data_IF_273066761456
#
_entry.id   IF_273066761456
#
_cell.length_a   1.000
_cell.length_b   1.000
_cell.length_c   1.000
_cell.angle_alpha   90.00
_cell.angle_beta   90.00
_cell.angle_gamma   90.00
#
_symmetry.space_group_name_H-M   'P 1'
#
loop_
_entity.id
_entity.type
_entity.pdbx_description
1 polymer ?
2 water ?
#
# COMPACT_ATOMS: atom_id res chain seq x y z
N UNK A 114 20.91 -16.11 0.83
CA UNK A 114 20.04 -15.54 1.86
C UNK A 114 18.57 -15.86 1.63
N UNK A 115 17.97 -16.62 2.54
CA UNK A 115 16.56 -16.93 2.44
C UNK A 115 15.72 -15.74 2.88
N UNK A 116 14.58 -15.60 2.22
CA UNK A 116 13.56 -14.64 2.62
C UNK A 116 12.44 -15.44 3.27
N UNK A 117 11.97 -14.98 4.42
CA UNK A 117 11.02 -15.75 5.21
C UNK A 117 9.88 -14.87 5.69
N UNK A 118 8.71 -15.48 5.84
CA UNK A 118 7.54 -14.79 6.34
C UNK A 118 7.71 -14.39 7.81
N UNK A 119 6.97 -13.34 8.21
CA UNK A 119 7.02 -12.89 9.59
C UNK A 119 6.63 -13.99 10.56
N UNK A 120 5.63 -14.81 10.20
CA UNK A 120 5.28 -15.95 11.04
C UNK A 120 6.46 -16.90 11.18
N UNK A 121 7.11 -17.22 10.06
CA UNK A 121 8.25 -18.13 10.09
C UNK A 121 9.41 -17.57 10.91
N UNK A 122 9.67 -16.26 10.81
CA UNK A 122 10.80 -15.67 11.53
C UNK A 122 10.65 -15.78 13.04
N UNK A 123 9.45 -16.08 13.54
CA UNK A 123 9.25 -16.19 14.98
C UNK A 123 10.09 -17.29 15.59
N UNK A 124 10.29 -18.39 14.86
CA UNK A 124 10.99 -19.54 15.41
C UNK A 124 12.42 -19.18 15.80
N UNK A 125 13.07 -18.31 15.02
CA UNK A 125 14.43 -17.90 15.33
C UNK A 125 14.51 -16.48 15.86
N UNK A 126 13.37 -15.88 16.26
CA UNK A 126 13.32 -14.56 16.92
C UNK A 126 12.26 -14.66 18.02
N UNK A 127 12.62 -15.35 19.11
CA UNK A 127 11.60 -15.78 20.07
C UNK A 127 11.10 -14.67 20.97
N UNK A 128 11.72 -13.49 20.95
CA UNK A 128 11.31 -12.38 21.80
C UNK A 128 10.67 -11.23 21.03
N UNK A 129 10.63 -11.30 19.70
CA UNK A 129 10.12 -10.21 18.89
C UNK A 129 8.59 -10.21 18.87
N UNK A 130 8.03 -9.05 18.56
CA UNK A 130 6.58 -8.86 18.54
C UNK A 130 6.16 -8.54 17.11
N UNK A 131 6.16 -9.57 16.26
CA UNK A 131 5.94 -9.40 14.83
C UNK A 131 4.54 -8.90 14.49
N UNK A 132 3.57 -8.99 15.41
CA UNK A 132 2.27 -8.38 15.13
C UNK A 132 2.28 -6.87 15.35
N UNK A 133 3.36 -6.32 15.89
CA UNK A 133 3.49 -4.89 16.16
C UNK A 133 4.44 -4.33 15.10
N UNK A 134 3.90 -3.61 14.11
CA UNK A 134 4.67 -3.30 12.91
C UNK A 134 4.02 -2.25 12.01
N UNK A 135 4.77 -1.22 11.61
CA UNK A 135 4.30 -0.21 10.68
C UNK A 135 5.30 -0.08 9.53
N UNK A 136 4.80 0.26 8.35
CA UNK A 136 5.67 0.42 7.19
C UNK A 136 5.11 1.49 6.27
N UNK A 137 6.00 2.06 5.46
CA UNK A 137 5.72 3.23 4.63
C UNK A 137 5.72 2.81 3.16
N UNK A 138 4.75 3.31 2.40
CA UNK A 138 4.83 3.34 0.94
C UNK A 138 4.91 4.79 0.48
N UNK A 139 5.52 5.01 -0.69
CA UNK A 139 5.58 6.33 -1.32
C UNK A 139 5.26 6.21 -2.80
N UNK A 140 4.56 7.21 -3.34
CA UNK A 140 4.39 7.27 -4.78
C UNK A 140 4.29 8.72 -5.24
N UNK A 141 4.54 8.91 -6.54
CA UNK A 141 4.59 10.22 -7.14
C UNK A 141 3.22 10.57 -7.69
N UNK A 142 3.13 11.69 -8.40
CA UNK A 142 1.87 12.17 -8.94
C UNK A 142 1.50 11.51 -10.27
N UNK A 143 2.30 10.55 -10.75
CA UNK A 143 1.86 9.66 -11.80
C UNK A 143 1.21 8.40 -11.24
N UNK A 144 1.06 8.32 -9.91
CA UNK A 144 0.70 7.12 -9.15
C UNK A 144 1.83 6.10 -9.04
N UNK A 145 2.94 6.29 -9.76
CA UNK A 145 4.00 5.29 -9.76
C UNK A 145 4.64 5.20 -8.38
N UNK A 146 4.64 3.99 -7.81
CA UNK A 146 5.32 3.74 -6.55
C UNK A 146 6.82 3.99 -6.70
N UNK A 147 7.39 4.67 -5.72
CA UNK A 147 8.82 4.90 -5.66
C UNK A 147 9.45 4.37 -4.38
N UNK A 148 8.68 3.74 -3.50
CA UNK A 148 9.25 3.31 -2.23
C UNK A 148 8.31 2.36 -1.51
N UNK A 149 8.90 1.33 -0.92
CA UNK A 149 8.25 0.50 0.09
C UNK A 149 9.35 -0.04 1.00
N UNK A 150 9.15 0.07 2.31
CA UNK A 150 10.13 -0.43 3.27
C UNK A 150 10.44 -1.89 2.98
N UNK A 151 11.74 -2.23 3.00
CA UNK A 151 12.12 -3.62 2.80
C UNK A 151 11.66 -4.49 3.96
N UNK A 152 11.54 -3.91 5.16
CA UNK A 152 11.02 -4.62 6.32
C UNK A 152 9.60 -5.14 6.11
N UNK A 153 8.89 -4.68 5.08
CA UNK A 153 7.55 -5.17 4.79
C UNK A 153 7.56 -6.48 4.03
N UNK A 154 8.72 -6.92 3.56
CA UNK A 154 8.79 -8.14 2.75
C UNK A 154 8.26 -9.35 3.50
N UNK A 155 8.63 -9.60 4.77
CA UNK A 155 8.02 -10.73 5.49
C UNK A 155 6.53 -10.58 5.73
N UNK A 156 5.97 -9.39 5.53
CA UNK A 156 4.54 -9.20 5.74
C UNK A 156 3.72 -9.28 4.45
N UNK A 157 4.22 -8.72 3.34
CA UNK A 157 3.52 -8.78 2.06
C UNK A 157 4.19 -9.68 1.02
N UNK A 158 5.47 -10.00 1.17
CA UNK A 158 6.12 -10.79 0.14
C UNK A 158 6.36 -10.07 -1.18
N UNK A 159 6.26 -8.74 -1.22
CA UNK A 159 6.35 -8.00 -2.47
C UNK A 159 7.75 -7.37 -2.60
N UNK A 160 8.40 -7.65 -3.74
CA UNK A 160 9.74 -7.19 -4.05
C UNK A 160 9.68 -5.90 -4.86
N UNK A 161 10.74 -5.08 -4.81
CA UNK A 161 10.79 -3.90 -5.70
C UNK A 161 10.53 -4.25 -7.16
N UNK A 162 11.01 -5.41 -7.61
CA UNK A 162 10.74 -5.82 -8.99
C UNK A 162 9.26 -6.08 -9.24
N UNK A 163 8.53 -6.58 -8.23
CA UNK A 163 7.09 -6.76 -8.38
C UNK A 163 6.38 -5.43 -8.65
N UNK A 164 6.96 -4.33 -8.18
CA UNK A 164 6.27 -3.06 -8.12
C UNK A 164 6.79 -2.00 -9.09
N UNK A 165 7.88 -2.26 -9.81
CA UNK A 165 8.41 -1.24 -10.72
C UNK A 165 7.37 -0.98 -11.80
N UNK A 166 6.90 0.26 -11.88
CA UNK A 166 5.91 0.65 -12.86
C UNK A 166 4.46 0.61 -12.39
N UNK A 167 4.18 0.13 -11.18
CA UNK A 167 2.80 0.00 -10.74
C UNK A 167 2.48 0.99 -9.63
N UNK A 168 1.18 1.17 -9.38
CA UNK A 168 0.72 2.02 -8.30
C UNK A 168 0.34 1.16 -7.08
N UNK A 169 -0.08 1.83 -6.00
CA UNK A 169 -0.61 1.13 -4.84
C UNK A 169 -1.71 0.15 -5.23
N UNK A 170 -2.49 0.50 -6.26
CA UNK A 170 -3.63 -0.33 -6.65
C UNK A 170 -3.22 -1.70 -7.17
N UNK A 171 -1.93 -1.95 -7.38
CA UNK A 171 -1.49 -3.29 -7.74
C UNK A 171 -1.62 -4.28 -6.59
N UNK A 172 -1.68 -3.81 -5.33
CA UNK A 172 -1.86 -4.76 -4.24
C UNK A 172 -2.86 -4.29 -3.17
N UNK A 173 -3.71 -3.31 -3.45
CA UNK A 173 -4.78 -2.97 -2.51
C UNK A 173 -5.94 -3.94 -2.73
N UNK A 174 -6.50 -4.45 -1.62
CA UNK A 174 -7.71 -5.25 -1.66
C UNK A 174 -8.79 -4.48 -2.40
N UNK A 175 -9.29 -5.07 -3.49
CA UNK A 175 -10.04 -4.32 -4.50
C UNK A 175 -11.15 -3.43 -3.96
N UNK A 176 -12.05 -3.89 -3.08
CA UNK A 176 -13.13 -3.00 -2.61
C UNK A 176 -12.67 -1.96 -1.61
N UNK A 177 -11.37 -1.89 -1.32
CA UNK A 177 -10.81 -0.88 -0.43
C UNK A 177 -10.14 0.27 -1.18
N UNK A 178 -10.21 0.29 -2.52
CA UNK A 178 -9.57 1.36 -3.28
C UNK A 178 -10.20 2.72 -3.00
N UNK A 179 -11.47 2.74 -2.58
CA UNK A 179 -12.09 3.99 -2.16
C UNK A 179 -11.37 4.63 -0.97
N UNK A 180 -10.75 3.82 -0.11
CA UNK A 180 -9.93 4.37 0.97
C UNK A 180 -8.82 5.22 0.38
N UNK A 181 -8.18 4.71 -0.66
CA UNK A 181 -7.07 5.41 -1.29
C UNK A 181 -7.57 6.68 -1.96
N UNK A 182 -8.62 6.55 -2.78
CA UNK A 182 -9.21 7.69 -3.47
C UNK A 182 -9.52 8.82 -2.50
N UNK A 183 -10.27 8.53 -1.44
CA UNK A 183 -10.65 9.59 -0.51
C UNK A 183 -9.43 10.18 0.20
N UNK A 184 -8.39 9.36 0.41
CA UNK A 184 -7.17 9.88 1.02
C UNK A 184 -6.53 10.96 0.15
N UNK A 185 -6.52 10.75 -1.17
CA UNK A 185 -5.94 11.76 -2.06
C UNK A 185 -6.78 13.04 -2.07
N UNK A 186 -8.12 12.90 -2.06
CA UNK A 186 -8.98 14.07 -1.99
C UNK A 186 -8.80 14.80 -0.66
N UNK A 187 -8.74 14.05 0.45
CA UNK A 187 -8.52 14.68 1.75
C UNK A 187 -7.14 15.33 1.86
N UNK A 188 -6.14 14.81 1.13
CA UNK A 188 -4.81 15.41 1.15
C UNK A 188 -4.79 16.71 0.38
N UNK A 189 -5.42 16.73 -0.81
CA UNK A 189 -5.56 17.96 -1.57
C UNK A 189 -6.13 19.09 -0.72
N UNK A 190 -7.11 18.78 0.14
CA UNK A 190 -7.73 19.81 0.97
C UNK A 190 -6.95 20.11 2.24
N UNK A 191 -6.12 19.19 2.72
CA UNK A 191 -5.30 19.49 3.88
C UNK A 191 -3.96 20.12 3.51
N UNK A 192 -3.64 20.19 2.21
CA UNK A 192 -2.35 20.68 1.73
C UNK A 192 -1.20 19.80 2.20
N UNK A 193 -1.45 18.49 2.35
CA UNK A 193 -0.40 17.54 2.65
C UNK A 193 -0.27 17.14 4.11
N UNK A 194 -0.92 17.85 5.04
CA UNK A 194 -0.89 17.48 6.44
C UNK A 194 -1.61 16.16 6.67
N UNK A 195 -1.24 15.48 7.76
CA UNK A 195 -1.64 14.10 8.05
C UNK A 195 -3.15 13.94 7.96
N UNK A 196 -3.62 13.04 7.11
CA UNK A 196 -5.04 12.74 7.09
C UNK A 196 -5.24 11.27 7.44
N UNK A 197 -6.38 10.99 8.04
CA UNK A 197 -6.78 9.64 8.41
C UNK A 197 -7.56 8.99 7.28
N UNK A 198 -7.50 7.67 7.22
CA UNK A 198 -8.31 6.96 6.26
C UNK A 198 -9.76 6.90 6.75
N UNK A 199 -10.69 6.72 5.80
CA UNK A 199 -12.10 6.61 6.17
C UNK A 199 -12.46 5.22 6.67
N UNK A 200 -11.57 4.24 6.53
CA UNK A 200 -11.80 2.86 6.92
C UNK A 200 -10.46 2.15 6.80
N UNK A 201 -10.40 0.93 7.35
CA UNK A 201 -9.21 0.11 7.23
C UNK A 201 -8.81 -0.05 5.76
N UNK A 202 -7.52 -0.23 5.54
CA UNK A 202 -6.96 -0.50 4.22
C UNK A 202 -6.43 -1.92 4.23
N UNK A 203 -6.95 -2.76 3.35
CA UNK A 203 -6.49 -4.15 3.25
C UNK A 203 -5.62 -4.29 2.02
N UNK A 204 -4.49 -4.97 2.19
CA UNK A 204 -3.49 -5.15 1.16
C UNK A 204 -3.36 -6.64 0.87
N UNK A 205 -3.08 -6.97 -0.39
CA UNK A 205 -3.03 -8.36 -0.83
C UNK A 205 -1.57 -8.77 -0.96
N UNK A 206 -1.15 -9.71 -0.14
CA UNK A 206 0.23 -10.19 -0.20
C UNK A 206 0.47 -10.99 -1.49
N UNK A 207 1.74 -11.22 -1.77
CA UNK A 207 2.12 -11.95 -2.99
C UNK A 207 1.43 -13.31 -3.10
N UNK A 208 1.13 -13.97 -1.98
CA UNK A 208 0.54 -15.30 -2.08
C UNK A 208 -0.99 -15.28 -2.06
N UNK A 209 -1.60 -14.10 -2.01
CA UNK A 209 -3.04 -13.97 -2.00
C UNK A 209 -3.62 -13.71 -0.63
N UNK A 210 -2.83 -13.84 0.43
CA UNK A 210 -3.30 -13.57 1.77
C UNK A 210 -3.56 -12.08 1.97
N UNK A 211 -4.45 -11.75 2.90
CA UNK A 211 -4.94 -10.38 3.02
C UNK A 211 -4.46 -9.79 4.34
N UNK A 212 -3.81 -8.62 4.26
CA UNK A 212 -3.21 -7.93 5.40
C UNK A 212 -4.00 -6.65 5.67
N UNK A 213 -4.75 -6.64 6.77
CA UNK A 213 -5.55 -5.46 7.10
C UNK A 213 -4.68 -4.44 7.83
N UNK A 214 -4.76 -3.18 7.42
CA UNK A 214 -3.95 -2.12 8.02
C UNK A 214 -4.81 -0.93 8.44
N UNK A 215 -4.25 -0.15 9.34
CA UNK A 215 -4.72 1.21 9.59
C UNK A 215 -3.66 2.15 9.06
N UNK A 216 -4.09 3.09 8.23
CA UNK A 216 -3.19 3.84 7.36
C UNK A 216 -3.43 5.32 7.57
N UNK A 217 -2.34 6.07 7.72
CA UNK A 217 -2.38 7.52 7.74
C UNK A 217 -1.62 8.04 6.52
N UNK A 218 -2.00 9.22 6.04
CA UNK A 218 -1.50 9.72 4.77
C UNK A 218 -0.85 11.09 4.95
N UNK A 219 0.23 11.30 4.20
CA UNK A 219 0.92 12.57 4.14
C UNK A 219 1.26 12.86 2.68
N UNK A 220 1.47 14.14 2.36
CA UNK A 220 1.73 14.55 0.98
C UNK A 220 2.66 15.76 0.94
N UNK A 221 3.58 15.77 -0.02
CA UNK A 221 4.44 16.91 -0.25
C UNK A 221 3.85 17.77 -1.35
N UNK A 222 3.66 19.06 -1.06
CA UNK A 222 3.16 20.01 -2.05
C UNK A 222 4.31 20.88 -2.52
N UNK A 223 4.62 20.80 -3.80
CA UNK A 223 5.62 21.67 -4.41
C UNK A 223 5.17 23.11 -4.23
N UNK A 224 5.96 23.96 -3.58
CA UNK A 224 5.50 25.34 -3.34
C UNK A 224 5.44 26.23 -4.59
N UNK A 225 6.11 25.87 -5.70
CA UNK A 225 6.09 26.68 -6.91
C UNK A 225 4.94 26.31 -7.85
N UNK A 226 4.72 25.02 -8.09
CA UNK A 226 3.57 24.60 -8.88
C UNK A 226 2.31 24.44 -8.04
N UNK A 227 2.47 24.36 -6.72
CA UNK A 227 1.37 24.22 -5.75
C UNK A 227 0.61 22.91 -5.94
N UNK A 228 1.26 21.91 -6.51
CA UNK A 228 0.65 20.60 -6.69
C UNK A 228 1.31 19.55 -5.81
N UNK A 229 0.51 18.55 -5.41
CA UNK A 229 1.06 17.41 -4.71
C UNK A 229 2.02 16.67 -5.62
N UNK A 230 3.22 16.37 -5.12
CA UNK A 230 4.18 15.62 -5.93
C UNK A 230 4.69 14.37 -5.25
N UNK A 231 4.36 14.16 -3.98
CA UNK A 231 4.69 12.91 -3.32
C UNK A 231 3.57 12.61 -2.34
N UNK A 232 3.12 11.37 -2.34
CA UNK A 232 2.16 10.89 -1.36
C UNK A 232 2.82 9.80 -0.55
N UNK A 233 2.79 9.96 0.77
CA UNK A 233 3.41 9.04 1.71
C UNK A 233 2.31 8.44 2.58
N UNK A 234 2.37 7.13 2.77
CA UNK A 234 1.36 6.42 3.54
C UNK A 234 2.07 5.56 4.58
N UNK A 235 1.62 5.65 5.83
CA UNK A 235 2.15 4.85 6.94
C UNK A 235 1.14 3.79 7.35
N UNK A 236 1.43 2.53 7.06
CA UNK A 236 0.49 1.44 7.29
C UNK A 236 0.82 0.71 8.59
N UNK A 237 -0.17 0.63 9.50
CA UNK A 237 -0.05 -0.11 10.77
C UNK A 237 -0.88 -1.39 10.68
N UNK A 238 -0.20 -2.54 10.66
CA UNK A 238 -0.92 -3.80 10.50
C UNK A 238 -1.78 -4.08 11.73
N UNK A 239 -2.93 -4.73 11.49
CA UNK A 239 -3.77 -5.19 12.60
C UNK A 239 -3.42 -6.58 13.07
N UNK A 240 -2.74 -7.37 12.23
CA UNK A 240 -2.32 -8.73 12.55
C UNK A 240 -1.49 -9.29 11.40
N UNK A 241 -1.06 -10.53 11.53
CA UNK A 241 -0.51 -11.24 10.38
C UNK A 241 -1.66 -11.60 9.43
N UNK A 242 -1.39 -11.64 8.11
CA UNK A 242 -2.50 -11.72 7.14
C UNK A 242 -3.26 -13.03 7.25
N UNK A 243 -4.55 -12.99 6.89
CA UNK A 243 -5.37 -14.20 6.90
C UNK A 243 -5.19 -14.95 5.59
N UNK A 244 -5.10 -16.26 5.70
CA UNK A 244 -4.65 -17.11 4.62
C UNK A 244 -3.36 -17.79 5.02
N UNK A 245 -2.78 -18.52 4.08
CA UNK A 245 -1.51 -19.17 4.37
C UNK A 245 -0.48 -18.12 4.76
N UNK A 246 0.31 -18.44 5.79
CA UNK A 246 1.21 -17.45 6.39
C UNK A 246 2.44 -17.18 5.53
N UNK A 247 2.71 -18.01 4.52
CA UNK A 247 3.96 -17.91 3.75
C UNK A 247 3.78 -16.95 2.56
N UNK A 248 3.71 -15.66 2.90
CA UNK A 248 3.51 -14.64 1.88
C UNK A 248 4.63 -14.64 0.85
N UNK A 249 5.79 -15.20 1.18
CA UNK A 249 6.89 -15.27 0.23
C UNK A 249 6.52 -16.14 -0.96
N UNK A 250 5.67 -17.14 -0.75
CA UNK A 250 5.30 -18.11 -1.76
C UNK A 250 4.48 -17.47 -2.88
N UNK A 251 4.33 -18.24 -3.96
CA UNK A 251 3.43 -17.89 -5.04
C UNK A 251 2.00 -18.22 -4.62
N UNK A 252 1.02 -17.50 -5.15
CA UNK A 252 -0.36 -17.84 -4.86
C UNK A 252 -0.73 -19.16 -5.52
N UNK A 253 -1.72 -19.86 -4.92
CA UNK A 253 -2.20 -21.12 -5.46
C UNK A 253 -2.99 -20.94 -6.76
N UNK A 254 -2.83 -21.86 -7.73
CA UNK A 254 -3.60 -21.80 -8.96
C UNK A 254 -5.08 -21.95 -8.63
N UNK A 255 -5.92 -21.13 -9.26
CA UNK A 255 -7.37 -21.20 -9.02
C UNK A 255 -7.81 -20.30 -7.88
N UNK A 256 -7.12 -19.18 -7.68
CA UNK A 256 -7.59 -18.22 -6.65
C UNK A 256 -8.23 -17.04 -7.39
N UNK A 257 -9.30 -16.50 -6.83
CA UNK A 257 -9.90 -15.30 -7.41
C UNK A 257 -8.95 -14.12 -7.22
N UNK A 258 -8.88 -13.26 -8.24
CA UNK A 258 -8.07 -12.05 -8.13
C UNK A 258 -8.75 -11.08 -7.18
N UNK A 259 -8.04 -10.67 -6.13
CA UNK A 259 -8.61 -9.81 -5.11
C UNK A 259 -8.14 -8.37 -5.23
N UNK A 260 -7.43 -8.04 -6.31
CA UNK A 260 -7.11 -6.66 -6.67
C UNK A 260 -7.94 -6.25 -7.88
N UNK A 261 -7.91 -4.94 -8.17
CA UNK A 261 -8.65 -4.39 -9.30
C UNK A 261 -8.16 -5.01 -10.61
N UNK A 262 -9.05 -5.35 -11.53
CA UNK A 262 -8.62 -5.73 -12.86
C UNK A 262 -7.96 -4.55 -13.55
N UNK A 263 -7.08 -4.79 -14.52
CA UNK A 263 -6.34 -3.67 -15.15
C UNK A 263 -7.21 -2.50 -15.60
N UNK A 264 -8.37 -2.75 -16.23
CA UNK A 264 -9.17 -1.63 -16.74
C UNK A 264 -9.63 -0.73 -15.60
N UNK A 265 -9.96 -1.31 -14.44
CA UNK A 265 -10.43 -0.50 -13.32
C UNK A 265 -9.25 0.16 -12.60
N UNK A 266 -8.10 -0.52 -12.55
CA UNK A 266 -6.91 0.12 -12.01
C UNK A 266 -6.59 1.39 -12.78
N UNK A 267 -6.62 1.30 -14.12
CA UNK A 267 -6.34 2.46 -14.96
C UNK A 267 -7.40 3.55 -14.77
N UNK A 268 -8.66 3.15 -14.55
CA UNK A 268 -9.74 4.11 -14.29
C UNK A 268 -9.54 4.84 -12.96
N UNK A 269 -9.20 4.13 -11.89
CA UNK A 269 -8.97 4.83 -10.62
C UNK A 269 -7.65 5.59 -10.62
N UNK A 270 -6.62 5.07 -11.29
CA UNK A 270 -5.35 5.79 -11.38
C UNK A 270 -5.50 7.09 -12.16
N UNK A 271 -6.27 7.07 -13.26
CA UNK A 271 -6.56 8.30 -14.02
C UNK A 271 -7.15 9.38 -13.11
N UNK A 272 -8.10 9.02 -12.25
CA UNK A 272 -8.69 10.01 -11.36
C UNK A 272 -7.69 10.52 -10.33
N UNK A 273 -6.83 9.64 -9.80
CA UNK A 273 -5.84 10.12 -8.83
C UNK A 273 -4.86 11.11 -9.47
N UNK A 274 -4.42 10.85 -10.70
CA UNK A 274 -3.59 11.83 -11.40
C UNK A 274 -4.31 13.17 -11.52
N UNK A 275 -5.58 13.14 -11.91
CA UNK A 275 -6.37 14.37 -12.02
C UNK A 275 -6.46 15.11 -10.69
N UNK A 276 -6.70 14.38 -9.59
CA UNK A 276 -6.74 15.02 -8.27
C UNK A 276 -5.40 15.68 -7.95
N UNK A 277 -4.29 14.98 -8.22
CA UNK A 277 -2.99 15.48 -7.81
C UNK A 277 -2.50 16.59 -8.74
N UNK A 278 -2.97 16.61 -9.99
CA UNK A 278 -2.62 17.66 -10.94
C UNK A 278 -3.38 18.96 -10.70
N UNK A 279 -4.27 19.01 -9.73
CA UNK A 279 -5.00 20.25 -9.51
C UNK A 279 -4.28 21.09 -8.46
N UNK A 280 -4.04 22.37 -8.70
CA UNK A 280 -3.33 23.18 -7.70
C UNK A 280 -4.03 23.12 -6.36
N UNK A 281 -3.24 22.90 -5.32
CA UNK A 281 -3.79 22.90 -3.96
C UNK A 281 -4.40 24.27 -3.67
N UNK A 282 -5.64 24.34 -3.15
CA UNK A 282 -6.27 25.65 -2.94
C UNK A 282 -5.57 26.47 -1.86
#
# INVERSE_FOLDING_TARGET
>A
GAMDPEFNTWSSSSVEFLDDADDNRLLFTCTFTLPHGTVLSSATYADGFHEQYLTIGDNFLARLEPKGQSFILSAAAASVKQRIFARVTMPDGALRACELLCEFETDRAKITVLALRSAFSLQASHVSSNFHVFTFITKHSSTCALTHIDYASIPYLGLLPTDLIGKSLLAFVYSPDVHVVRQAHIDLHNSRGKIVKSIADLRLVAHNGSILRCQTEWSAYVNPWTRKMELVVARHRICSLPIGDSDVISSPPPGIQSNTLPPVMAKTFEDELRTIMNKPVP
#
